data_IF_529596341250
#
_entry.id   IF_529596341250
#
_cell.length_a   1.000
_cell.length_b   1.000
_cell.length_c   1.000
_cell.angle_alpha   90.00
_cell.angle_beta   90.00
_cell.angle_gamma   90.00
#
_symmetry.space_group_name_H-M   'P 1'
#
loop_
_entity.id
_entity.type
_entity.pdbx_description
1 polymer ?
#
# COMPACT_ATOMS: atom_id res chain seq x y z
N UNK A 1 7.89 -10.90 11.30
CA UNK A 1 7.37 -9.50 10.50
C UNK A 1 7.93 -9.00 9.57
N UNK A 2 9.46 -8.60 8.79
CA UNK A 2 9.88 -7.91 7.68
C UNK A 2 9.98 -8.97 6.54
N UNK A 3 10.03 -10.35 6.61
CA UNK A 3 9.90 -11.61 5.60
C UNK A 3 8.50 -11.28 5.27
N UNK A 4 7.56 -11.15 5.94
CA UNK A 4 5.85 -11.38 5.82
C UNK A 4 5.21 -10.04 4.87
N UNK A 5 6.01 -8.88 5.38
CA UNK A 5 5.27 -7.23 5.37
C UNK A 5 5.75 -6.75 4.37
N UNK A 6 7.25 -7.07 4.09
CA UNK A 6 7.89 -6.57 3.02
C UNK A 6 8.81 -7.33 1.56
N UNK A 7 9.43 -7.87 2.28
CA UNK A 7 10.16 -9.14 1.38
C UNK A 7 9.48 -9.87 0.42
N UNK A 8 8.30 -10.19 1.01
CA UNK A 8 7.34 -11.50 0.34
C UNK A 8 6.59 -10.82 -0.30
N UNK A 9 5.79 -9.83 -0.28
CA UNK A 9 4.92 -8.82 -1.06
C UNK A 9 5.52 -8.69 -2.38
N UNK A 10 7.14 -8.20 -2.96
CA UNK A 10 7.85 -7.41 -3.32
C UNK A 10 7.79 -8.44 -4.97
N UNK A 11 8.46 -9.87 -3.81
CA UNK A 11 8.79 -10.86 -4.78
C UNK A 11 7.60 -11.14 -5.17
N UNK A 12 6.30 -11.60 -4.50
CA UNK A 12 4.88 -11.84 -5.56
C UNK A 12 4.77 -10.54 -6.45
N UNK A 13 4.82 -9.43 -6.20
CA UNK A 13 5.09 -8.25 -7.54
C UNK A 13 6.11 -8.97 -8.46
N UNK A 14 7.28 -9.07 -8.06
CA UNK A 14 8.58 -9.09 -9.45
C UNK A 14 8.19 -10.30 -9.95
N UNK A 15 7.75 -11.53 -9.46
CA UNK A 15 7.29 -12.58 -9.64
C UNK A 15 6.34 -12.54 -11.03
N UNK A 16 5.56 -11.98 -10.54
CA UNK A 16 3.77 -11.65 -11.26
C UNK A 16 3.73 -10.71 -12.66
N UNK A 17 4.55 -9.63 -11.81
CA UNK A 17 3.98 -8.63 -12.67
C UNK A 17 3.98 -8.60 -14.46
N UNK A 18 4.52 -9.88 -15.14
CA UNK A 18 4.38 -10.11 -16.64
C UNK A 18 3.21 -11.09 -16.72
N UNK A 19 2.19 -11.75 -15.61
CA UNK A 19 1.12 -12.40 -15.65
C UNK A 19 0.14 -10.82 -15.91
N UNK A 20 0.42 -9.56 -15.20
CA UNK A 20 -0.95 -8.51 -15.09
C UNK A 20 -0.63 -7.84 -16.65
N UNK A 21 -1.95 -7.77 -17.03
CA UNK A 21 -2.08 -6.85 -18.51
C UNK A 21 -0.96 -5.70 -18.47
N UNK A 22 -0.61 -4.95 -19.61
CA UNK A 22 0.32 -4.49 -19.94
C UNK A 22 -0.94 -2.90 -19.35
N UNK A 23 -0.22 -2.20 -18.84
CA UNK A 23 -0.74 -1.14 -17.90
C UNK A 23 -1.96 -1.56 -16.74
N UNK A 24 -2.12 -2.58 -15.97
CA UNK A 24 -2.49 -3.03 -15.56
C UNK A 24 -2.02 -2.23 -14.16
N UNK A 25 -3.34 -2.72 -12.80
CA UNK A 25 -2.50 -1.95 -11.89
C UNK A 25 -2.02 -3.28 -11.21
N UNK A 26 -0.96 -2.62 -10.44
CA UNK A 26 0.06 -3.50 -9.52
C UNK A 26 0.22 -2.42 -7.74
N UNK A 27 0.05 -3.44 -6.87
CA UNK A 27 -0.37 -2.67 -5.59
C UNK A 27 -0.07 -3.72 -4.31
N UNK A 28 0.28 -3.09 -3.43
CA UNK A 28 0.44 -3.39 -2.20
C UNK A 28 -0.41 -3.00 -1.13
N UNK A 29 -0.92 -3.89 0.23
CA UNK A 29 -1.31 -3.36 1.17
C UNK A 29 -0.26 -3.04 2.27
N UNK A 30 -0.29 -1.51 2.18
CA UNK A 30 0.48 -0.70 3.24
C UNK A 30 0.04 -0.16 4.56
N UNK A 31 0.30 0.41 5.45
CA UNK A 31 -0.18 1.40 6.03
C UNK A 31 -0.14 2.62 6.54
N UNK A 32 -0.90 3.52 6.73
CA UNK A 32 -0.53 5.03 7.43
C UNK A 32 0.51 5.04 8.43
N UNK A 33 0.92 4.12 9.08
CA UNK A 33 1.81 3.74 9.82
C UNK A 33 3.01 3.50 9.18
N UNK A 34 3.09 3.12 8.33
CA UNK A 34 4.51 3.21 7.13
C UNK A 34 4.92 4.69 6.70
N UNK A 35 4.07 5.98 7.17
CA UNK A 35 4.79 7.42 6.93
C UNK A 35 5.90 7.34 7.62
N UNK A 36 6.88 7.78 7.46
CA UNK A 36 7.87 8.55 7.80
C UNK A 36 7.40 9.93 8.50
N UNK A 37 6.99 10.67 7.33
CA UNK A 37 6.50 11.78 7.70
C UNK A 37 5.34 12.40 8.67
N UNK A 38 4.62 11.09 9.10
CA UNK A 38 3.42 11.45 9.69
C UNK A 38 3.58 11.13 11.35
N UNK A 39 4.83 9.77 11.73
CA UNK A 39 5.35 9.18 12.55
C UNK A 39 6.09 10.56 13.47
N UNK A 40 4.92 10.95 13.98
CA UNK A 40 5.20 11.92 15.49
C UNK A 40 5.06 11.01 16.77
N UNK A 41 4.39 10.10 16.80
CA UNK A 41 4.24 9.30 17.80
C UNK A 41 4.53 8.37 18.57
N UNK A 42 5.19 7.47 17.64
CA UNK A 42 5.61 6.19 17.83
C UNK A 42 4.88 5.26 17.85
N UNK A 43 5.32 4.08 18.73
CA UNK A 43 4.35 2.83 18.72
C UNK A 43 4.49 1.85 17.52
N UNK A 44 4.07 0.31 18.14
CA UNK A 44 4.03 -0.65 17.11
C UNK A 44 5.44 -0.02 15.74
N UNK A 45 6.58 -0.48 16.48
CA UNK A 45 7.74 0.05 16.08
C UNK A 45 8.30 -0.78 14.56
N UNK A 46 8.18 -1.75 15.49
CA UNK A 46 8.63 -3.28 14.03
C UNK A 46 7.29 -3.22 12.83
N UNK A 47 6.71 -3.21 13.46
CA UNK A 47 5.53 -2.90 12.20
C UNK A 47 5.64 -1.66 11.40
N UNK A 48 5.42 -0.69 11.68
CA UNK A 48 6.18 0.42 11.00
C UNK A 48 6.72 0.28 10.27
N UNK A 49 8.43 -0.17 10.97
CA UNK A 49 9.76 -0.34 10.32
C UNK A 49 9.24 -1.26 9.30
N UNK A 50 8.32 -2.45 9.23
CA UNK A 50 8.07 -3.29 7.93
C UNK A 50 7.07 -2.84 6.85
N UNK A 51 6.40 -1.67 7.23
CA UNK A 51 5.46 -0.97 6.58
C UNK A 51 6.26 0.16 6.07
N UNK A 52 7.42 0.91 6.13
CA UNK A 52 7.99 2.01 5.68
C UNK A 52 9.15 1.03 4.96
N UNK A 53 9.67 0.13 5.07
CA UNK A 53 10.47 -0.76 4.58
C UNK A 53 9.75 -0.86 3.08
N UNK A 54 8.60 -1.91 3.19
CA UNK A 54 7.66 -1.68 2.22
C UNK A 54 7.02 -0.91 1.27
N UNK A 55 7.19 0.07 1.60
CA UNK A 55 7.17 1.64 0.81
C UNK A 55 8.38 1.74 -0.07
N UNK A 56 9.40 2.15 0.64
CA UNK A 56 10.80 1.80 -0.04
C UNK A 56 10.85 0.92 -0.43
N UNK A 57 11.05 -0.25 -0.83
CA UNK A 57 11.05 -1.30 -1.75
C UNK A 57 9.70 -0.98 -2.93
N UNK A 58 8.71 -0.48 -2.60
CA UNK A 58 7.35 -0.25 -3.95
C UNK A 58 8.24 1.36 -4.91
N UNK A 59 8.94 2.11 -3.94
CA UNK A 59 9.45 3.16 -4.54
C UNK A 59 10.83 2.73 -5.34
N UNK A 60 11.42 1.65 -4.69
CA UNK A 60 12.73 1.39 -5.90
C UNK A 60 12.33 0.39 -6.89
N UNK A 61 11.22 -0.50 -7.00
CA UNK A 61 10.50 -0.94 -8.05
C UNK A 61 9.72 0.12 -9.26
N UNK A 62 9.55 0.97 -8.84
CA UNK A 62 8.40 1.99 -9.51
C UNK A 62 9.62 3.05 -10.48
N UNK A 63 10.58 2.67 -9.75
CA UNK A 63 12.07 3.73 -10.57
C UNK A 63 12.44 2.63 -11.40
N UNK A 64 12.14 1.42 -11.90
CA UNK A 64 12.75 0.60 -12.78
C UNK A 64 12.11 0.88 -13.98
N UNK A 65 12.69 0.52 -15.27
CA UNK A 65 11.71 0.89 -16.41
C UNK A 65 10.67 -0.28 -16.37
N UNK A 66 10.98 -1.32 -16.42
CA UNK A 66 10.02 -2.57 -16.29
C UNK A 66 8.80 -1.91 -16.08
N UNK A 67 8.52 -1.41 -14.76
CA UNK A 67 7.55 -0.42 -14.18
C UNK A 67 6.99 0.52 -14.89
N UNK A 68 7.62 1.32 -15.43
CA UNK A 68 6.97 2.63 -15.79
C UNK A 68 5.73 2.84 -16.56
N UNK A 69 5.38 1.76 -17.69
CA UNK A 69 3.81 1.42 -18.01
C UNK A 69 3.29 1.33 -17.19
N UNK A 70 2.64 0.77 -15.29
CA UNK A 70 2.13 0.63 -14.76
C UNK A 70 1.62 1.54 -13.88
N UNK A 71 0.43 1.84 -13.22
CA UNK A 71 -0.19 2.19 -12.08
C UNK A 71 0.42 1.37 -10.93
N UNK A 72 1.09 2.35 -10.13
CA UNK A 72 1.44 1.36 -9.42
C UNK A 72 0.84 2.63 -7.48
N UNK A 73 0.44 1.34 -7.12
CA UNK A 73 0.30 1.85 -5.44
C UNK A 73 0.42 0.80 -4.48
N UNK A 74 0.82 2.10 -3.23
CA UNK A 74 0.92 1.64 -2.07
C UNK A 74 -0.49 1.68 -1.14
N UNK A 75 -1.17 1.26 -0.81
CA UNK A 75 -2.20 1.31 -0.30
C UNK A 75 -2.52 1.50 1.41
N UNK A 76 -2.93 2.61 1.85
CA UNK A 76 -3.39 2.84 3.36
C UNK A 76 -4.45 2.23 2.97
N UNK A 77 -5.55 1.33 4.01
CA UNK A 77 -6.75 1.23 3.97
C UNK A 77 -7.55 1.68 5.50
N UNK A 78 -6.61 2.46 6.08
CA UNK A 78 -7.24 3.08 7.44
C UNK A 78 -7.18 2.17 8.41
N UNK A 79 -7.62 2.38 9.90
CA UNK A 79 -7.53 1.46 11.06
C UNK A 79 -9.19 0.84 11.05
N UNK A 80 -9.49 -0.07 10.56
CA UNK A 80 -10.51 -0.94 10.50
C UNK A 80 -10.62 -1.67 11.53
N UNK A 81 -12.07 -1.88 11.95
CA UNK A 81 -12.15 -3.20 13.14
C UNK A 81 -11.79 -5.20 12.24
N UNK A 82 -10.96 -5.44 12.82
CA UNK A 82 -10.42 -6.46 12.08
C UNK A 82 -9.93 -7.15 13.45
N UNK A 83 -9.03 -8.31 12.92
CA UNK A 83 -8.79 -9.03 14.27
C UNK A 83 -7.29 -8.41 14.58
N UNK A 84 -6.66 -7.96 13.11
CA UNK A 84 -5.38 -6.92 13.66
C UNK A 84 -5.86 -5.81 14.09
N UNK A 85 -6.92 -5.26 13.78
CA UNK A 85 -7.16 -3.62 14.26
C UNK A 85 -7.95 -3.38 15.35
N UNK A 86 -8.33 -4.75 15.96
CA UNK A 86 -9.04 -4.42 17.20
C UNK A 86 -10.24 -3.82 17.51
N UNK A 87 -11.23 -3.88 18.77
CA UNK A 87 -12.53 -3.34 18.32
C UNK A 87 -12.39 -1.91 18.63
N UNK A 88 -11.41 -1.69 18.68
CA UNK A 88 -11.47 0.39 19.12
C UNK A 88 -11.34 0.94 17.65
N UNK A 89 -10.93 -0.20 16.75
CA UNK A 89 -10.98 0.94 15.05
C UNK A 89 -11.57 1.16 14.67
N UNK A 90 -12.04 2.88 14.30
CA UNK A 90 -12.92 3.60 13.65
C UNK A 90 -13.88 3.07 12.71
N UNK A 91 -13.27 2.03 11.61
CA UNK A 91 -13.96 1.99 10.31
C UNK A 91 -14.66 0.54 10.62
N UNK A 92 -15.72 0.22 9.79
CA UNK A 92 -15.53 -0.89 9.61
C UNK A 92 -15.25 -1.71 8.07
N UNK A 93 -15.22 -3.17 8.02
CA UNK A 93 -14.99 -3.95 6.88
C UNK A 93 -15.96 -3.07 5.65
N UNK A 94 -17.26 -2.97 5.82
CA UNK A 94 -18.45 -2.33 5.34
C UNK A 94 -18.22 -1.27 4.52
N UNK A 95 -18.05 -0.43 5.45
CA UNK A 95 -17.28 1.31 5.22
C UNK A 95 -16.55 1.41 4.26
N UNK A 96 -15.17 0.65 4.28
CA UNK A 96 -13.87 1.02 3.76
C UNK A 96 -14.09 0.20 2.96
N UNK A 97 -13.82 -1.05 2.50
CA UNK A 97 -13.73 -1.61 1.28
C UNK A 97 -14.46 -1.15 -0.07
N UNK A 98 -15.49 -0.64 -0.07
CA UNK A 98 -16.21 -0.46 -1.88
C UNK A 98 -15.40 0.94 -1.87
N UNK A 99 -14.64 1.88 -0.84
CA UNK A 99 -14.11 3.39 -0.95
C UNK A 99 -12.54 2.86 -1.58
N UNK A 100 -12.18 1.86 -0.74
CA UNK A 100 -10.86 1.18 -1.29
C UNK A 100 -10.77 0.77 -2.83
N UNK A 101 -11.79 -0.07 -2.87
CA UNK A 101 -12.18 -0.15 -4.73
C UNK A 101 -12.22 0.80 -5.28
N UNK A 102 -12.71 1.66 -4.92
CA UNK A 102 -12.95 2.86 -6.21
C UNK A 102 -11.62 3.53 -6.06
N UNK A 103 -10.63 3.53 -5.03
CA UNK A 103 -9.89 4.13 -5.40
C UNK A 103 -8.90 3.24 -5.99
N UNK A 104 -8.49 2.10 -6.10
CA UNK A 104 -8.08 0.97 -6.66
C UNK A 104 -8.54 0.96 -8.46
N UNK A 105 -9.86 1.09 -8.55
CA UNK A 105 -10.23 1.50 -9.94
C UNK A 105 -9.93 2.84 -10.75
N UNK A 106 -9.96 3.87 -9.70
CA UNK A 106 -9.49 5.69 -10.26
C UNK A 106 -8.17 5.09 -10.44
N UNK A 107 -7.11 4.68 -9.33
CA UNK A 107 -5.86 4.75 -9.92
C UNK A 107 -5.33 4.04 -10.90
N UNK A 108 -6.32 2.92 -11.70
CA UNK A 108 -5.74 2.05 -12.96
C UNK A 108 -5.70 3.31 -13.57
N UNK A 109 -6.19 3.85 -13.95
CA UNK A 109 -5.95 5.39 -14.72
C UNK A 109 -4.72 6.29 -14.94
N UNK A 110 -3.93 6.24 -14.03
CA UNK A 110 -3.04 7.01 -14.06
C UNK A 110 -1.84 6.86 -13.83
N UNK A 111 -0.96 6.21 -14.44
CA UNK A 111 0.25 5.54 -14.70
C UNK A 111 1.36 5.99 -13.42
N UNK A 112 2.54 5.26 -13.02
CA UNK A 112 3.22 5.65 -11.66
C UNK A 112 2.97 5.65 -10.30
N UNK A 113 3.94 5.86 -9.78
CA UNK A 113 3.50 5.38 -8.12
C UNK A 113 2.81 6.81 -7.08
N UNK A 114 1.94 6.03 -6.83
CA UNK A 114 1.35 6.98 -5.55
C UNK A 114 0.73 6.29 -4.46
N UNK A 115 0.69 6.73 -2.88
CA UNK A 115 0.79 6.05 -1.56
C UNK A 115 -0.66 7.09 -1.20
N UNK A 116 -1.50 6.32 -1.21
CA UNK A 116 -3.47 6.25 -1.23
C UNK A 116 -3.50 5.93 0.07
N UNK A 117 -4.85 6.50 0.41
CA UNK A 117 -5.66 6.40 1.78
C UNK A 117 -6.85 5.69 1.11
N UNK A 118 -7.29 5.29 1.76
CA UNK A 118 -9.11 4.54 1.82
C UNK A 118 -9.93 5.68 1.15
N UNK A 119 -9.74 6.96 0.98
CA UNK A 119 -10.99 8.33 0.73
C UNK A 119 -9.92 8.55 -0.68
N UNK A 120 -8.84 7.74 -1.18
CA UNK A 120 -7.99 8.74 -2.69
C UNK A 120 -7.02 9.50 -2.41
N UNK A 121 -7.08 10.08 -0.72
CA UNK A 121 -5.95 10.95 -0.19
C UNK A 121 -4.41 10.57 -0.43
N UNK A 122 -3.56 11.48 -0.99
CA UNK A 122 -2.14 11.14 -1.02
C UNK A 122 -1.86 11.16 0.17
N UNK A 123 -1.41 9.88 1.12
CA UNK A 123 -0.41 9.93 2.62
C UNK A 123 1.35 10.10 1.74
N UNK A 124 1.86 11.40 2.99
CA UNK A 124 3.03 11.38 2.70
C UNK A 124 4.10 10.57 3.23
N UNK A 125 5.07 10.24 2.69
CA UNK A 125 6.03 9.13 2.62
C UNK A 125 6.87 9.03 4.12
#
# INVERSE_FOLDING_TARGET
MMLTNALAPMRVIERLQQAVKPQGLLGVMSSGQGSLTKNLTGQRELYRGSKAALNMFMRSFAARPSSASHPLVVMAPGWIRTELGGADAPLTIEETIPRLVNVLLDKRQRPGLEYLDYQGRTVPW
#
